data_IF_180014812272
#
_entry.id   IF_180014812272
#
_cell.length_a   1.000
_cell.length_b   1.000
_cell.length_c   1.000
_cell.angle_alpha   90.00
_cell.angle_beta   90.00
_cell.angle_gamma   90.00
#
_symmetry.space_group_name_H-M   'P 1'
#
loop_
_entity.id
_entity.type
_entity.pdbx_description
1 polymer ?
#
# COMPACT_ATOMS: atom_id res chain seq x y z
N UNK A 1 8.04 -11.42 15.63
CA UNK A 1 8.36 -11.85 14.31
C UNK A 1 7.01 -11.48 13.64
N UNK A 2 7.80 -11.26 12.37
CA UNK A 2 6.70 -10.62 11.10
C UNK A 2 6.89 -11.22 10.06
N UNK A 3 5.95 -11.08 8.90
CA UNK A 3 6.30 -11.84 7.14
C UNK A 3 7.13 -10.93 6.80
N UNK A 4 7.90 -11.26 6.09
CA UNK A 4 8.62 -10.61 5.54
C UNK A 4 8.12 -10.59 3.78
N UNK A 5 8.27 -9.63 2.58
CA UNK A 5 8.10 -9.59 2.07
C UNK A 5 9.40 -9.02 1.17
N UNK A 6 10.06 -9.39 0.26
CA UNK A 6 10.85 -8.21 -0.77
C UNK A 6 10.19 -7.61 -1.64
N UNK A 7 11.36 -6.43 -1.56
CA UNK A 7 11.29 -5.38 -2.72
C UNK A 7 10.55 -5.98 -4.41
N UNK A 8 10.69 -6.89 -4.67
CA UNK A 8 10.65 -7.50 -5.78
C UNK A 8 9.01 -8.56 -5.80
N UNK A 9 8.41 -8.54 -4.15
CA UNK A 9 7.39 -9.64 -3.94
C UNK A 9 7.73 -11.10 -3.56
N UNK A 10 8.84 -11.14 -3.59
CA UNK A 10 9.84 -12.35 -3.17
C UNK A 10 8.80 -12.72 -1.67
N UNK A 11 8.51 -13.94 -1.23
CA UNK A 11 7.99 -14.45 0.22
C UNK A 11 9.08 -14.92 0.98
N UNK A 12 9.68 -13.35 1.56
CA UNK A 12 10.94 -14.34 2.31
C UNK A 12 10.60 -14.61 3.73
N UNK A 13 9.53 -14.57 4.30
CA UNK A 13 8.48 -15.49 5.29
C UNK A 13 8.74 -14.83 6.72
N UNK A 14 8.80 -15.72 7.36
CA UNK A 14 8.41 -15.08 8.73
C UNK A 14 10.24 -14.70 9.29
N UNK A 15 10.18 -13.86 9.91
CA UNK A 15 11.55 -13.44 10.21
C UNK A 15 11.37 -12.15 11.80
N UNK A 16 12.68 -12.21 11.96
CA UNK A 16 12.78 -10.98 13.02
C UNK A 16 12.61 -9.69 12.90
N UNK A 17 11.85 -8.24 13.59
CA UNK A 17 11.90 -7.35 12.97
C UNK A 17 13.21 -6.84 13.00
N UNK A 18 14.54 -6.87 13.03
CA UNK A 18 15.93 -6.37 13.38
C UNK A 18 16.11 -7.29 12.01
N UNK A 19 15.69 -8.33 11.11
CA UNK A 19 15.80 -8.86 10.05
C UNK A 19 15.40 -8.46 9.08
N UNK A 20 14.55 -8.13 9.32
CA UNK A 20 13.44 -6.99 8.23
C UNK A 20 14.23 -5.68 7.99
N UNK A 21 14.29 -4.99 8.98
CA UNK A 21 15.01 -3.66 9.10
C UNK A 21 16.55 -3.70 8.57
N UNK A 22 17.26 -4.66 8.61
CA UNK A 22 18.38 -5.01 7.76
C UNK A 22 18.27 -5.38 6.48
N UNK A 23 17.38 -6.00 6.18
CA UNK A 23 17.10 -6.11 4.64
C UNK A 23 16.30 -4.80 3.53
N UNK A 24 15.73 -4.36 4.64
CA UNK A 24 14.93 -2.95 4.09
C UNK A 24 16.20 -2.23 3.73
N UNK A 25 17.58 -1.79 4.48
CA UNK A 25 18.55 -1.15 4.58
C UNK A 25 19.24 -1.08 3.48
N UNK A 26 19.78 -2.80 3.30
CA UNK A 26 20.59 -3.37 2.50
C UNK A 26 20.21 -2.68 0.92
N UNK A 27 18.85 -3.08 0.93
CA UNK A 27 18.00 -2.59 -0.32
C UNK A 27 18.02 -1.06 -0.47
N UNK A 28 18.29 -0.67 0.62
CA UNK A 28 18.11 1.29 0.49
C UNK A 28 16.74 1.59 -0.02
N UNK A 29 15.70 0.65 0.80
CA UNK A 29 14.01 0.68 0.79
C UNK A 29 13.88 0.96 2.41
N UNK A 30 12.60 1.43 2.17
CA UNK A 30 11.49 1.58 3.68
C UNK A 30 11.26 -0.14 3.95
N UNK A 31 11.03 -0.14 4.89
CA UNK A 31 10.38 -1.47 5.74
C UNK A 31 9.07 -0.88 5.87
N UNK A 32 7.99 -1.16 5.48
CA UNK A 32 6.35 -0.59 5.06
C UNK A 32 5.44 -1.91 5.68
N UNK A 33 5.01 -1.62 6.98
CA UNK A 33 3.57 -2.81 7.40
C UNK A 33 2.75 -2.15 6.51
N UNK A 34 2.30 -3.53 5.76
CA UNK A 34 1.17 -3.33 4.71
C UNK A 34 -0.08 -4.23 5.51
N UNK A 35 0.00 -5.14 6.35
CA UNK A 35 -1.13 -5.55 7.18
C UNK A 35 -0.92 -5.67 8.69
N UNK A 36 -1.04 -4.86 9.11
CA UNK A 36 -1.10 -4.91 10.93
C UNK A 36 -1.78 -5.90 11.54
N UNK A 37 -3.00 -6.16 10.71
CA UNK A 37 -4.14 -6.71 11.50
C UNK A 37 -3.69 -8.35 11.25
N UNK A 38 -2.34 -8.48 10.35
CA UNK A 38 -2.26 -10.54 10.54
C UNK A 38 -1.86 -10.66 11.30
N UNK A 39 -1.23 -12.13 11.16
CA UNK A 39 -0.63 -12.77 12.48
C UNK A 39 0.21 -13.52 11.66
N UNK A 40 1.69 -13.88 11.76
CA UNK A 40 2.19 -12.46 11.82
C UNK A 40 2.05 -10.97 11.06
N UNK A 41 2.11 -10.13 11.44
CA UNK A 41 1.91 -8.55 10.98
C UNK A 41 3.01 -8.87 9.51
N UNK A 42 2.15 -8.67 8.73
CA UNK A 42 2.99 -8.53 7.10
C UNK A 42 3.68 -7.17 6.78
N UNK A 43 5.20 -7.46 6.55
CA UNK A 43 5.79 -6.29 6.24
C UNK A 43 6.65 -6.39 5.04
N UNK A 44 6.13 -5.21 4.32
CA UNK A 44 7.29 -5.69 2.36
C UNK A 44 7.94 -3.91 2.83
N UNK A 45 9.32 -4.71 1.95
CA UNK A 45 10.20 -3.71 1.57
C UNK A 45 9.69 -2.88 0.46
N UNK A 46 9.45 -1.45 0.31
CA UNK A 46 9.38 -0.77 -0.81
C UNK A 46 9.33 0.51 -0.17
N UNK A 47 9.30 1.19 -1.39
CA UNK A 47 9.50 3.20 -1.59
C UNK A 47 8.38 3.54 -1.21
N UNK A 48 8.36 4.05 0.11
CA UNK A 48 7.10 4.66 0.25
C UNK A 48 6.67 5.65 0.53
N UNK A 49 7.09 6.92 -0.12
CA UNK A 49 6.85 7.89 -1.00
C UNK A 49 6.44 7.36 -1.96
N UNK A 50 6.77 6.86 -3.31
CA UNK A 50 6.48 6.11 -4.18
C UNK A 50 5.12 5.90 -4.07
N UNK A 51 4.59 4.97 -3.47
CA UNK A 51 3.37 4.15 -3.05
C UNK A 51 2.53 5.25 -2.94
N UNK A 52 2.82 6.04 -1.98
CA UNK A 52 1.88 7.27 -1.77
C UNK A 52 1.56 8.31 -3.03
N UNK A 53 2.68 8.05 -4.00
CA UNK A 53 2.63 9.34 -5.14
C UNK A 53 1.21 8.01 -5.70
N UNK A 54 1.69 7.52 -6.29
CA UNK A 54 0.62 6.06 -7.08
C UNK A 54 -0.50 5.98 -6.73
N UNK A 55 -0.92 5.99 -4.94
CA UNK A 55 -2.04 5.87 -4.94
C UNK A 55 -3.08 7.28 -4.70
N UNK A 56 -2.47 8.16 -4.04
CA UNK A 56 -2.86 9.64 -4.83
C UNK A 56 -3.38 9.69 -6.18
N UNK A 57 -2.33 9.67 -7.19
CA UNK A 57 -2.54 9.26 -8.69
C UNK A 57 -3.91 8.76 -8.90
N UNK A 58 -4.00 7.30 -8.46
CA UNK A 58 -4.97 6.11 -8.33
C UNK A 58 -6.45 7.05 -8.00
N UNK A 59 -6.42 7.39 -6.92
CA UNK A 59 -7.47 8.05 -6.38
C UNK A 59 -8.20 9.25 -6.84
N UNK A 60 -7.10 10.46 -7.42
CA UNK A 60 -7.85 10.89 -8.31
C UNK A 60 -8.19 10.50 -9.48
N UNK A 61 -7.30 9.25 -10.29
CA UNK A 61 -8.12 8.89 -11.60
C UNK A 61 -9.50 8.30 -11.12
N UNK A 62 -9.99 7.67 -10.09
CA UNK A 62 -11.08 7.05 -9.91
C UNK A 62 -11.93 7.69 -9.79
N UNK A 63 -11.70 9.28 -8.94
CA UNK A 63 -12.99 10.19 -8.78
C UNK A 63 -13.00 11.07 -10.11
N UNK A 64 -12.04 10.86 -10.65
CA UNK A 64 -12.80 11.57 -12.08
C UNK A 64 -13.70 10.57 -13.04
N UNK A 65 -13.45 9.50 -13.10
CA UNK A 65 -13.79 8.46 -13.64
C UNK A 65 -15.43 8.33 -12.79
N UNK A 66 -15.94 8.57 -11.75
CA UNK A 66 -16.94 8.49 -10.99
C UNK A 66 -17.81 9.26 -11.87
N UNK A 67 -18.53 8.92 -13.03
CA UNK A 67 -19.72 9.78 -13.65
C UNK A 67 -20.75 10.01 -12.53
N UNK A 68 -20.96 11.55 -11.69
CA UNK A 68 -21.41 12.31 -11.42
C UNK A 68 -22.88 12.52 -11.95
N UNK A 69 -23.79 11.15 -12.08
CA UNK A 69 -25.32 11.21 -12.03
C UNK A 69 -25.86 12.24 -11.65
N UNK A 70 -25.78 14.02 -11.79
CA UNK A 70 -26.57 14.47 -11.37
C UNK A 70 -28.32 14.56 -11.73
N UNK A 71 -28.94 13.72 -10.94
CA UNK A 71 -30.78 14.17 -11.08
C UNK A 71 -30.63 15.27 -11.10
N UNK A 72 -31.32 15.86 -11.96
CA UNK A 72 -32.00 17.04 -12.25
C UNK A 72 -33.62 16.51 -12.20
N UNK A 73 -33.87 16.47 -11.02
CA UNK A 73 -35.77 16.58 -10.10
C UNK A 73 -36.32 17.84 -10.98
N UNK A 74 -37.10 17.22 -12.47
CA UNK A 74 -37.95 18.31 -13.09
C UNK A 74 -38.92 18.20 -12.23
N UNK A 75 -39.66 19.26 -11.00
CA UNK A 75 -41.10 19.08 -10.95
C UNK A 75 -41.73 20.04 -11.79
N UNK A 76 -42.75 19.33 -12.35
CA UNK A 76 -43.95 19.49 -12.96
C UNK A 76 -44.87 20.02 -12.05
N UNK A 77 -45.55 21.17 -13.39
CA UNK A 77 -46.43 22.39 -12.45
C UNK A 77 -47.96 21.78 -12.99
#
# INVERSE_FOLDING_TARGET
>A
MVRLIGADGEQIGVVSIAEAIKAAQEAKLDLVEIAPDADPVVCKILDYGKRIFEAKKEKSAARKKQRRMQVKEMKFR
#
